data_IF_000072524441
#
_entry.id   IF_000072524441
#
_cell.length_a   1.000
_cell.length_b   1.000
_cell.length_c   1.000
_cell.angle_alpha   90.00
_cell.angle_beta   90.00
_cell.angle_gamma   90.00
#
_symmetry.space_group_name_H-M   'P 1'
#
loop_
_entity.id
_entity.type
_entity.pdbx_description
1 polymer ?
#
# COMPACT_ATOMS: atom_id res chain seq x y z
N UNK A 1 2.13 16.55 31.08
CA UNK A 1 1.88 15.08 31.16
C UNK A 1 2.76 14.16 32.55
N UNK A 2 1.66 13.83 33.00
CA UNK A 2 2.08 13.24 34.46
C UNK A 2 3.25 11.81 33.68
N UNK A 3 3.97 11.73 34.97
CA UNK A 3 4.86 10.69 34.43
C UNK A 3 4.03 9.83 34.77
N UNK A 4 2.94 9.54 35.23
CA UNK A 4 2.61 8.03 35.48
C UNK A 4 1.96 7.65 33.96
N UNK A 5 1.59 8.71 33.14
CA UNK A 5 1.11 8.72 31.49
C UNK A 5 2.45 8.01 30.52
N UNK A 6 2.90 9.05 30.68
CA UNK A 6 4.62 8.66 29.80
C UNK A 6 4.68 7.09 30.24
N UNK A 7 4.77 6.60 31.49
CA UNK A 7 5.33 5.04 31.65
C UNK A 7 3.99 3.88 31.04
N UNK A 8 2.74 4.15 30.70
CA UNK A 8 1.56 4.03 30.59
C UNK A 8 1.70 3.90 28.90
N UNK A 9 2.38 4.77 28.36
CA UNK A 9 2.78 4.98 26.73
C UNK A 9 4.47 4.53 26.42
N UNK A 10 5.49 4.03 27.40
CA UNK A 10 6.50 3.72 27.16
C UNK A 10 5.81 1.96 26.64
N UNK A 11 5.16 1.62 28.30
CA UNK A 11 5.02 0.04 28.01
C UNK A 11 3.94 -0.20 26.43
N UNK A 12 3.09 0.37 26.09
CA UNK A 12 2.19 0.18 25.25
C UNK A 12 3.01 0.06 23.90
N UNK A 13 4.26 0.89 23.66
CA UNK A 13 4.95 0.98 22.33
C UNK A 13 6.22 -0.50 22.82
N UNK A 14 6.48 -0.83 23.83
CA UNK A 14 7.40 -1.80 24.30
C UNK A 14 6.64 -3.19 23.56
N UNK A 15 5.00 -3.14 24.11
CA UNK A 15 4.03 -4.67 23.39
C UNK A 15 4.61 -4.34 21.97
N UNK A 16 4.00 -3.05 21.28
CA UNK A 16 3.80 -3.06 19.85
C UNK A 16 5.11 -3.80 19.11
N UNK A 17 6.09 -3.24 19.77
CA UNK A 17 8.00 -3.58 19.45
C UNK A 17 7.65 -5.33 19.29
N UNK A 18 7.16 -5.97 20.70
CA UNK A 18 6.71 -7.29 20.66
C UNK A 18 6.35 -7.86 19.60
N UNK A 19 5.00 -7.41 19.36
CA UNK A 19 4.35 -7.89 18.41
C UNK A 19 4.51 -7.54 17.30
N UNK A 20 5.27 -6.54 16.67
CA UNK A 20 6.13 -6.82 15.19
C UNK A 20 7.02 -7.55 15.16
N UNK A 21 7.62 -7.98 16.51
CA UNK A 21 8.80 -8.91 16.41
C UNK A 21 8.16 -10.25 16.07
N UNK A 22 6.80 -10.52 16.09
CA UNK A 22 6.23 -11.99 16.24
C UNK A 22 5.67 -11.99 15.13
N UNK A 23 4.41 -11.10 14.85
CA UNK A 23 3.74 -11.53 13.60
C UNK A 23 4.68 -11.58 11.94
N UNK A 24 5.65 -10.77 12.34
CA UNK A 24 6.74 -10.45 11.03
C UNK A 24 7.98 -11.57 10.67
N UNK A 25 8.00 -12.40 11.99
CA UNK A 25 8.76 -13.51 11.53
C UNK A 25 7.94 -14.33 11.25
N UNK A 26 6.93 -14.30 11.02
CA UNK A 26 5.71 -15.49 10.44
C UNK A 26 5.11 -15.53 8.88
N UNK A 27 4.76 -14.03 8.39
CA UNK A 27 4.41 -13.15 7.23
C UNK A 27 5.29 -13.04 6.27
N UNK A 28 6.06 -12.15 6.72
CA UNK A 28 6.98 -11.35 6.18
C UNK A 28 8.63 -10.87 6.38
N UNK A 29 8.91 -12.00 6.46
CA UNK A 29 10.10 -12.24 7.61
C UNK A 29 11.58 -11.06 6.99
N UNK A 30 11.45 -10.32 8.06
CA UNK A 30 12.91 -9.96 8.25
C UNK A 30 13.62 -9.56 9.38
N UNK A 31 14.74 -10.81 9.22
CA UNK A 31 15.47 -11.58 10.42
C UNK A 31 15.97 -9.99 11.18
N UNK A 32 16.58 -9.10 10.50
CA UNK A 32 16.93 -7.96 11.26
C UNK A 32 16.03 -6.99 11.87
N UNK A 33 15.09 -7.06 11.15
CA UNK A 33 14.27 -5.83 12.03
C UNK A 33 13.62 -6.86 13.16
N UNK A 34 13.29 -8.41 13.14
CA UNK A 34 12.47 -9.10 14.04
C UNK A 34 13.88 -9.11 15.38
N UNK A 35 14.94 -9.04 14.86
CA UNK A 35 16.10 -8.31 16.51
C UNK A 35 16.04 -7.85 16.53
N UNK A 36 16.51 -6.65 15.87
CA UNK A 36 16.21 -5.27 16.53
C UNK A 36 14.93 -4.68 17.18
N UNK A 37 13.56 -5.16 16.42
CA UNK A 37 12.33 -4.57 17.49
C UNK A 37 12.22 -5.68 18.97
N UNK A 38 12.95 -6.54 19.35
CA UNK A 38 12.80 -7.49 20.36
C UNK A 38 13.55 -6.77 21.00
N UNK A 39 14.98 -5.72 20.88
CA UNK A 39 16.14 -5.15 21.70
C UNK A 39 15.27 -4.07 22.08
N UNK A 40 14.68 -3.18 21.04
CA UNK A 40 13.81 -1.79 21.20
C UNK A 40 12.98 -2.19 22.07
N UNK A 41 11.94 -2.91 22.17
CA UNK A 41 10.95 -3.51 23.00
C UNK A 41 11.57 -3.13 24.60
N UNK A 42 13.05 -3.81 24.77
CA UNK A 42 13.60 -3.78 26.06
C UNK A 42 14.68 -2.06 26.58
N UNK A 43 14.29 -1.39 25.91
CA UNK A 43 15.39 -0.17 25.77
C UNK A 43 14.48 1.08 25.68
N UNK A 44 14.64 1.71 27.03
CA UNK A 44 13.62 3.06 27.18
C UNK A 44 13.95 4.00 26.81
N UNK A 45 15.32 4.15 25.93
CA UNK A 45 15.81 5.11 25.29
C UNK A 45 15.58 4.95 23.86
N UNK A 46 15.96 3.86 23.04
CA UNK A 46 14.86 3.75 22.00
C UNK A 46 13.85 3.97 22.08
N UNK A 47 12.90 3.35 23.03
CA UNK A 47 11.57 3.87 22.81
C UNK A 47 10.91 5.23 23.13
N UNK A 48 11.78 6.17 23.61
CA UNK A 48 11.67 7.54 23.78
C UNK A 48 11.78 7.99 22.56
N UNK A 49 12.62 7.64 21.62
CA UNK A 49 12.93 8.04 20.37
C UNK A 49 11.84 7.81 19.28
N UNK A 50 11.54 6.33 19.43
CA UNK A 50 10.26 6.03 18.90
C UNK A 50 9.12 6.97 18.96
N UNK A 51 8.99 7.27 20.43
CA UNK A 51 7.47 7.76 20.71
C UNK A 51 7.03 9.00 20.15
N UNK A 52 8.01 9.68 20.18
CA UNK A 52 7.79 10.93 18.73
C UNK A 52 6.82 10.03 17.31
N UNK A 53 6.64 9.48 17.00
CA UNK A 53 5.83 9.43 15.83
C UNK A 53 4.49 10.00 16.23
N UNK A 54 3.62 10.71 14.92
CA UNK A 54 2.51 10.97 15.28
C UNK A 54 1.35 10.11 15.41
N UNK A 55 0.15 10.04 16.20
CA UNK A 55 -0.68 9.76 16.56
C UNK A 55 -1.40 8.69 15.02
N UNK A 56 -1.55 7.32 15.60
CA UNK A 56 -2.37 6.92 14.27
C UNK A 56 -1.47 5.89 13.41
N UNK A 57 -0.11 6.64 13.49
CA UNK A 57 1.12 5.12 12.81
C UNK A 57 1.52 4.29 12.85
N UNK A 58 1.80 3.57 12.45
CA UNK A 58 2.77 2.23 13.00
C UNK A 58 3.97 2.28 13.60
N UNK A 59 4.23 2.74 14.72
CA UNK A 59 5.28 3.15 15.01
C UNK A 59 6.74 2.48 14.80
N UNK A 60 6.46 1.14 14.65
CA UNK A 60 7.83 0.23 14.36
C UNK A 60 8.45 0.54 13.06
N UNK A 61 7.46 0.48 12.02
CA UNK A 61 7.43 0.73 10.70
C UNK A 61 8.16 2.13 10.59
N UNK A 62 7.55 3.31 11.21
CA UNK A 62 8.02 4.55 11.14
C UNK A 62 9.56 4.41 11.31
N UNK A 63 9.85 3.96 12.52
CA UNK A 63 11.14 4.06 13.25
C UNK A 63 12.07 3.08 12.77
N UNK A 64 12.06 2.08 12.06
CA UNK A 64 13.26 1.02 11.25
C UNK A 64 13.17 2.19 9.42
N UNK A 65 12.31 2.62 8.89
CA UNK A 65 11.84 3.30 7.93
C UNK A 65 12.84 4.44 7.87
N UNK A 66 12.49 5.49 9.36
CA UNK A 66 13.95 6.19 9.57
C UNK A 66 15.24 5.99 9.18
N UNK A 67 15.96 4.95 10.08
CA UNK A 67 17.08 4.82 10.53
C UNK A 67 17.13 4.39 8.82
N UNK A 68 16.32 3.62 8.33
CA UNK A 68 16.86 3.08 6.69
C UNK A 68 16.88 4.27 5.34
N UNK A 69 16.13 5.38 5.74
CA UNK A 69 16.04 6.01 5.09
C UNK A 69 17.19 6.96 5.06
N UNK A 70 18.28 7.05 6.30
CA UNK A 70 19.45 7.82 6.79
C UNK A 70 20.44 7.19 6.43
N UNK A 71 20.11 5.56 6.25
CA UNK A 71 21.10 4.55 5.47
C UNK A 71 21.82 4.91 3.90
N UNK A 72 19.85 5.08 3.44
CA UNK A 72 19.53 5.18 1.69
C UNK A 72 20.38 6.04 1.75
N UNK A 73 20.28 7.85 2.20
CA UNK A 73 20.73 8.69 1.81
C UNK A 73 22.30 9.27 1.70
N UNK A 74 22.65 7.39 1.86
CA UNK A 74 24.09 7.49 1.92
C UNK A 74 25.28 7.99 3.61
N UNK A 75 24.47 7.65 4.61
CA UNK A 75 24.89 8.04 5.39
C UNK A 75 25.75 6.70 5.93
N UNK A 76 27.80 7.49 5.72
CA UNK A 76 28.46 5.92 6.21
C UNK A 76 28.46 6.03 8.04
N UNK A 77 28.07 4.46 8.01
CA UNK A 77 27.82 3.91 8.96
C UNK A 77 28.11 2.45 9.19
N UNK A 78 28.54 1.60 10.24
CA UNK A 78 29.10 0.34 10.32
C UNK A 78 27.56 -0.26 10.14
N UNK A 79 26.57 0.49 10.39
CA UNK A 79 25.26 -0.11 10.48
C UNK A 79 24.80 -0.50 8.86
N UNK A 80 25.40 -0.22 8.24
CA UNK A 80 24.80 -0.15 6.58
C UNK A 80 25.17 -1.53 6.44
N UNK A 81 25.97 -1.94 6.85
CA UNK A 81 27.00 -3.80 6.48
C UNK A 81 25.89 -4.92 7.22
N UNK A 82 24.44 -4.54 7.54
CA UNK A 82 23.70 -5.17 8.40
C UNK A 82 22.24 -5.50 7.29
N UNK A 83 22.20 -4.01 6.63
CA UNK A 83 21.27 -3.87 5.57
C UNK A 83 21.38 -4.57 3.94
N UNK A 84 20.72 -6.06 3.85
CA UNK A 84 21.11 -6.37 2.82
C UNK A 84 20.36 -6.21 1.58
N UNK A 85 19.60 -4.51 1.43
CA UNK A 85 19.63 -3.45 0.30
C UNK A 85 20.58 -2.68 0.37
N UNK A 86 21.35 -2.43 0.76
CA UNK A 86 22.72 -1.87 0.83
C UNK A 86 23.87 -2.68 1.01
N UNK A 87 23.71 -3.57 0.93
CA UNK A 87 25.53 -4.62 0.62
C UNK A 87 24.77 -6.14 -0.10
N UNK A 88 25.86 -6.35 -1.08
CA UNK A 88 25.38 -7.94 -1.42
C UNK A 88 25.59 -8.86 -0.71
N UNK A 89 26.60 -8.83 0.76
CA UNK A 89 27.39 -9.48 1.41
C UNK A 89 26.64 -8.90 2.76
N UNK A 90 25.49 -9.44 3.67
CA UNK A 90 25.24 -8.93 4.73
C UNK A 90 26.06 -9.60 6.14
N UNK A 91 26.53 -8.71 6.89
CA UNK A 91 27.03 -9.17 8.68
C UNK A 91 26.57 -10.12 8.92
N UNK A 92 26.37 -11.01 9.77
CA UNK A 92 26.42 -11.76 10.58
C UNK A 92 25.67 -10.96 11.88
N UNK A 93 23.83 -11.07 12.20
CA UNK A 93 22.94 -10.05 13.03
C UNK A 93 23.89 -10.82 14.52
N UNK A 94 24.47 -11.37 14.71
CA UNK A 94 25.12 -11.06 16.04
C UNK A 94 25.85 -9.64 16.20
N UNK A 95 25.43 -9.14 17.24
CA UNK A 95 25.77 -8.09 18.11
C UNK A 95 25.33 -6.65 17.49
N UNK A 96 24.49 -6.55 15.81
CA UNK A 96 23.94 -5.68 15.57
C UNK A 96 23.16 -4.33 16.46
N UNK A 97 22.38 -5.34 17.96
CA UNK A 97 21.67 -4.18 18.46
C UNK A 97 22.51 -2.98 18.96
N UNK A 98 23.40 -3.10 19.82
CA UNK A 98 24.83 -2.15 20.10
C UNK A 98 25.28 -1.29 19.08
N UNK A 99 25.57 -1.60 17.50
CA UNK A 99 25.81 -1.30 16.43
C UNK A 99 24.39 0.06 16.28
N UNK A 100 23.48 -0.36 16.29
CA UNK A 100 22.11 0.07 15.56
C UNK A 100 21.72 1.44 17.04
N UNK A 101 21.62 0.76 18.04
CA UNK A 101 21.53 2.10 19.32
C UNK A 101 22.79 2.87 19.17
N UNK A 102 23.90 3.00 18.52
CA UNK A 102 24.84 3.73 18.66
C UNK A 102 24.59 4.85 17.76
N UNK A 103 23.85 4.21 16.16
CA UNK A 103 23.56 4.48 15.18
C UNK A 103 22.27 6.13 15.70
N UNK A 104 21.49 5.11 16.31
CA UNK A 104 20.21 6.10 16.63
C UNK A 104 20.81 7.38 17.73
N UNK A 105 21.93 7.15 18.57
CA UNK A 105 21.99 8.32 19.45
C UNK A 105 22.95 9.28 18.81
N UNK A 106 23.36 8.41 17.68
CA UNK A 106 24.68 9.39 16.60
C UNK A 106 23.63 10.20 16.12
N UNK A 107 22.70 9.90 15.42
CA UNK A 107 21.78 10.81 14.35
C UNK A 107 20.14 10.86 15.39
N UNK A 108 20.26 10.76 16.60
CA UNK A 108 18.99 11.36 17.27
C UNK A 108 17.67 12.77 16.68
N UNK A 109 18.34 13.32 16.50
CA UNK A 109 17.87 15.18 15.64
C UNK A 109 17.18 14.24 14.18
N UNK A 110 18.12 14.11 13.70
CA UNK A 110 17.37 13.81 12.41
C UNK A 110 16.45 12.78 12.29
N UNK A 111 16.94 11.65 13.08
CA UNK A 111 15.74 10.68 13.42
C UNK A 111 14.47 11.18 14.04
N UNK A 112 14.32 11.92 15.14
CA UNK A 112 13.05 12.22 15.47
C UNK A 112 12.73 13.52 14.59
N UNK A 113 13.01 14.31 13.75
CA UNK A 113 12.36 15.17 12.68
C UNK A 113 12.11 14.15 12.15
N UNK A 114 12.28 13.18 11.31
CA UNK A 114 11.93 12.36 10.44
C UNK A 114 10.57 11.86 11.19
N UNK A 115 10.76 10.82 12.53
CA UNK A 115 9.82 9.91 12.92
C UNK A 115 8.57 11.18 13.86
N UNK A 116 8.29 12.35 13.40
CA UNK A 116 7.60 13.08 13.94
C UNK A 116 7.09 13.67 12.44
N UNK A 117 7.65 13.71 11.32
CA UNK A 117 7.10 14.46 10.13
C UNK A 117 6.38 13.66 8.79
N UNK A 118 7.47 12.54 8.51
CA UNK A 118 6.88 11.80 8.06
C UNK A 118 5.71 10.70 8.21
N UNK A 119 5.26 9.84 7.21
CA UNK A 119 3.85 9.36 7.04
C UNK A 119 4.47 7.85 6.65
N UNK A 120 3.63 6.51 7.44
CA UNK A 120 3.59 4.94 6.61
C UNK A 120 2.69 5.29 5.48
N UNK A 121 3.52 4.91 4.18
CA UNK A 121 2.21 5.25 2.90
C UNK A 121 2.29 3.97 2.29
N UNK A 122 1.95 2.85 2.47
CA UNK A 122 1.83 1.54 1.66
C UNK A 122 1.38 1.60 0.27
N UNK A 123 2.45 1.59 -0.64
CA UNK A 123 1.49 1.80 -2.24
C UNK A 123 2.07 0.35 -2.79
N UNK A 124 1.40 -0.58 -2.47
CA UNK A 124 1.42 -1.87 -2.81
C UNK A 124 1.12 -2.48 -4.40
N UNK A 125 1.82 -1.94 -5.10
CA UNK A 125 1.77 -2.41 -6.48
C UNK A 125 1.21 -4.43 -6.77
N UNK A 126 1.86 -5.12 -6.05
CA UNK A 126 1.26 -6.37 -6.39
C UNK A 126 -0.07 -6.18 -6.29
N UNK A 127 -0.63 -5.49 -5.45
CA UNK A 127 -2.44 -5.69 -5.54
C UNK A 127 -3.32 -5.55 -6.69
N UNK A 128 -2.14 -4.67 -7.93
CA UNK A 128 -2.93 -5.15 -9.12
C UNK A 128 -3.25 -6.46 -9.77
N UNK A 129 -2.44 -7.36 -9.04
CA UNK A 129 -2.58 -9.04 -9.58
C UNK A 129 -3.88 -9.42 -9.35
N UNK A 130 -4.24 -8.72 -7.80
CA UNK A 130 -5.79 -9.35 -7.41
C UNK A 130 -6.80 -8.32 -7.74
N UNK A 131 -6.44 -6.98 -8.21
CA UNK A 131 -7.96 -6.32 -8.91
C UNK A 131 -8.02 -6.17 -10.34
N UNK A 132 -6.93 -6.93 -11.05
CA UNK A 132 -7.30 -7.40 -12.56
C UNK A 132 -8.12 -8.05 -12.93
N UNK A 133 -8.18 -9.09 -12.28
CA UNK A 133 -9.79 -10.10 -12.59
C UNK A 133 -11.48 -8.89 -12.07
N UNK A 134 -11.29 -7.96 -11.34
CA UNK A 134 -12.08 -7.27 -11.06
C UNK A 134 -12.60 -6.40 -11.93
N UNK A 135 -11.35 -5.69 -12.73
CA UNK A 135 -11.54 -4.85 -13.71
C UNK A 135 -11.79 -5.50 -15.23
N UNK A 136 -11.18 -6.95 -15.04
CA UNK A 136 -12.20 -7.33 -16.44
C UNK A 136 -13.43 -7.53 -16.39
N UNK A 137 -13.96 -8.67 -15.02
CA UNK A 137 -15.47 -8.20 -14.97
C UNK A 137 -15.92 -7.13 -14.92
N UNK A 138 -15.75 -6.09 -14.56
CA UNK A 138 -16.57 -4.13 -14.64
C UNK A 138 -16.37 -3.99 -16.05
N UNK A 139 -15.71 -4.36 -17.15
CA UNK A 139 -14.70 -4.12 -18.36
C UNK A 139 -16.24 -4.72 -19.47
N UNK A 140 -16.85 -5.99 -18.97
CA UNK A 140 -17.58 -7.16 -19.07
C UNK A 140 -19.13 -6.51 -19.29
N UNK A 141 -19.29 -6.61 -17.92
CA UNK A 141 -20.14 -5.80 -17.38
C UNK A 141 -20.37 -4.09 -18.11
N UNK A 142 -20.01 -3.34 -18.05
CA UNK A 142 -19.65 -2.40 -18.57
C UNK A 142 -19.82 -2.12 -20.25
N UNK A 143 -19.90 -3.32 -20.89
CA UNK A 143 -20.36 -3.73 -22.07
C UNK A 143 -18.98 -3.51 -23.20
N UNK A 144 -17.87 -3.36 -22.41
CA UNK A 144 -16.57 -3.33 -23.00
C UNK A 144 -16.47 -1.87 -23.43
N UNK A 145 -16.67 -0.49 -22.76
CA UNK A 145 -16.56 0.48 -22.88
C UNK A 145 -15.14 0.82 -22.58
N UNK A 146 -14.44 2.18 -22.73
CA UNK A 146 -13.63 2.15 -22.16
C UNK A 146 -13.77 2.34 -20.73
N UNK A 147 -12.45 1.79 -19.11
CA UNK A 147 -12.52 2.46 -18.42
C UNK A 147 -12.55 3.78 -17.71
N UNK A 148 -12.62 4.56 -17.24
CA UNK A 148 -12.70 5.85 -16.69
C UNK A 148 -12.59 4.85 -15.26
N UNK A 149 -11.29 5.12 -14.80
CA UNK A 149 -11.06 4.51 -13.37
C UNK A 149 -10.33 5.89 -11.97
N UNK A 150 -11.57 5.83 -11.11
CA UNK A 150 -11.18 6.42 -9.63
C UNK A 150 -10.33 5.51 -8.94
N UNK A 151 -9.06 6.20 -8.08
CA UNK A 151 -8.45 5.47 -7.26
C UNK A 151 -8.67 6.30 -5.90
N UNK A 152 -9.32 5.67 -4.65
CA UNK A 152 -9.13 6.73 -3.42
C UNK A 152 -7.96 5.68 -2.41
N UNK A 153 -7.74 6.50 -1.78
CA UNK A 153 -5.82 6.15 -1.30
C UNK A 153 -4.72 6.21 -2.15
N UNK A 154 -4.54 6.79 -3.28
CA UNK A 154 -3.83 6.58 -4.05
C UNK A 154 -2.44 6.24 -4.05
N UNK A 155 -1.99 7.07 -2.48
CA UNK A 155 -0.30 7.77 -2.59
C UNK A 155 0.30 8.05 -3.28
N UNK A 156 0.97 7.36 -4.31
CA UNK A 156 1.81 7.47 -5.52
C UNK A 156 1.17 7.64 -6.61
N UNK A 157 0.12 6.91 -6.73
CA UNK A 157 -0.74 6.85 -8.05
C UNK A 157 -0.31 5.73 -8.90
N UNK A 158 0.58 4.55 -8.07
CA UNK A 158 1.20 3.10 -9.03
C UNK A 158 0.02 2.30 -9.42
N UNK A 159 -1.03 1.80 -8.50
CA UNK A 159 -2.69 1.40 -9.19
C UNK A 159 -3.09 1.71 -9.95
N UNK A 160 -3.07 3.14 -10.21
CA UNK A 160 -3.96 3.98 -11.45
C UNK A 160 -2.74 3.23 -12.93
N UNK A 161 -2.21 2.52 -12.88
CA UNK A 161 -1.62 2.07 -14.01
C UNK A 161 -1.14 0.47 -14.22
N UNK A 162 -2.35 -0.40 -13.67
CA UNK A 162 -2.75 -1.54 -13.39
C UNK A 162 -2.57 -2.34 -14.91
N UNK A 163 -3.14 -1.53 -16.00
CA UNK A 163 -2.76 -1.92 -17.22
C UNK A 163 -1.78 -2.07 -17.83
N UNK A 164 -0.75 -1.36 -17.81
CA UNK A 164 0.58 -0.83 -18.21
C UNK A 164 1.39 -1.89 -17.58
N UNK A 165 1.09 -3.16 -16.78
CA UNK A 165 1.97 -3.87 -16.24
C UNK A 165 2.08 -5.31 -16.83
N UNK A 166 2.70 -6.00 -16.34
CA UNK A 166 2.59 -7.72 -16.91
C UNK A 166 2.30 -8.59 -15.38
N UNK A 167 1.40 -9.60 -16.03
CA UNK A 167 0.61 -10.40 -14.90
C UNK A 167 1.25 -12.31 -15.13
N UNK A 168 1.28 -12.59 -14.35
CA UNK A 168 1.34 -14.34 -13.92
C UNK A 168 0.88 -14.60 -12.94
N UNK A 169 -0.07 -15.72 -13.36
CA UNK A 169 -0.61 -17.03 -12.58
C UNK A 169 -0.43 -17.92 -12.49
N UNK A 170 0.95 -18.48 -12.10
CA UNK A 170 1.45 -19.52 -12.16
C UNK A 170 1.26 -19.96 -13.74
N UNK A 171 0.95 -21.22 -14.23
CA UNK A 171 1.27 -21.89 -15.34
C UNK A 171 -0.02 -21.55 -16.16
N UNK A 172 -0.93 -20.64 -15.42
CA UNK A 172 -2.19 -20.86 -15.80
C UNK A 172 -2.81 -19.64 -16.46
N UNK A 173 -1.95 -18.51 -16.41
CA UNK A 173 -1.93 -17.13 -17.43
C UNK A 173 -0.93 -16.81 -17.29
N UNK A 174 -0.39 -15.87 -18.38
CA UNK A 174 0.47 -14.53 -18.76
C UNK A 174 -0.08 -13.95 -19.14
N UNK A 175 -0.47 -12.78 -18.94
CA UNK A 175 -0.81 -11.39 -19.83
C UNK A 175 -0.69 -10.09 -19.54
N UNK A 176 -1.17 -9.54 -20.07
CA UNK A 176 -1.23 -7.42 -19.78
C UNK A 176 0.64 -7.80 -20.87
N UNK A 177 0.92 -6.39 -20.22
CA UNK A 177 2.03 -6.05 -20.95
C UNK A 177 3.05 -6.92 -21.07
N UNK A 178 3.51 -7.92 -21.80
CA UNK A 178 4.44 -8.87 -21.94
C UNK A 178 6.26 -7.91 -22.09
N UNK A 179 6.46 -6.95 -22.18
CA UNK A 179 6.94 -6.10 -22.34
C UNK A 179 7.70 -5.12 -21.29
N UNK A 180 7.04 -5.09 -20.42
CA UNK A 180 6.84 -4.33 -18.97
C UNK A 180 7.67 -5.05 -18.23
N UNK A 181 8.82 -4.32 -18.01
CA UNK A 181 9.77 -4.24 -16.97
C UNK A 181 9.01 -4.77 -15.40
N UNK A 182 7.86 -4.74 -15.65
CA UNK A 182 6.83 -4.80 -13.95
C UNK A 182 5.99 -6.07 -14.89
N UNK A 183 6.80 -7.46 -13.95
CA UNK A 183 5.79 -8.84 -13.96
C UNK A 183 5.45 -8.91 -12.71
N UNK A 184 4.05 -8.62 -12.59
CA UNK A 184 3.59 -9.01 -11.32
C UNK A 184 2.97 -10.77 -11.22
N UNK A 185 3.44 -11.19 -9.90
CA UNK A 185 3.13 -12.84 -9.78
C UNK A 185 1.97 -12.61 -8.98
N UNK A 186 0.97 -13.66 -8.77
CA UNK A 186 0.35 -13.84 -8.21
C UNK A 186 -0.39 -15.45 -7.84
N UNK A 187 -0.21 -16.30 -6.87
CA UNK A 187 -0.70 -17.54 -6.96
C UNK A 187 -2.41 -17.81 -6.69
N UNK A 188 -2.64 -18.87 -7.90
CA UNK A 188 -4.34 -18.55 -7.76
C UNK A 188 -4.24 -19.86 -6.69
N UNK A 189 -5.29 -19.57 -6.17
CA UNK A 189 -5.92 -20.65 -4.71
C UNK A 189 -7.27 -21.02 -5.26
N UNK A 190 -7.47 -22.45 -4.75
CA UNK A 190 -9.11 -23.25 -4.96
C UNK A 190 -9.23 -23.93 -6.27
N UNK A 191 -10.56 -24.02 -6.49
CA UNK A 191 -10.77 -25.14 -7.63
C UNK A 191 -10.77 -24.06 -8.84
N UNK A 192 -11.41 -22.19 -8.67
CA UNK A 192 -12.40 -21.62 -9.61
C UNK A 192 -10.75 -20.54 -9.86
N UNK A 193 -11.29 -20.55 -11.55
CA UNK A 193 -10.45 -19.50 -12.14
C UNK A 193 -10.75 -18.09 -12.57
N UNK A 194 -10.40 -16.96 -11.73
CA UNK A 194 -10.86 -15.80 -12.16
C UNK A 194 -10.69 -15.23 -13.66
N UNK A 195 -11.61 -14.37 -13.99
CA UNK A 195 -11.54 -13.86 -15.26
C UNK A 195 -10.69 -13.07 -15.65
N UNK A 196 -9.77 -13.71 -16.23
CA UNK A 196 -8.29 -12.76 -16.82
C UNK A 196 -8.48 -12.28 -18.24
N UNK A 197 -8.68 -11.23 -19.05
CA UNK A 197 -8.71 -10.78 -19.41
C UNK A 197 -7.74 -11.26 -20.86
N UNK A 198 -7.89 -11.74 -21.85
CA UNK A 198 -6.85 -11.99 -22.90
C UNK A 198 -6.12 -10.68 -23.46
N UNK A 199 -6.50 -10.02 -23.49
CA UNK A 199 -6.61 -8.32 -23.64
C UNK A 199 -6.96 -7.55 -23.16
N UNK A 200 -6.12 -5.97 -22.58
CA UNK A 200 -5.90 -5.54 -21.74
C UNK A 200 -7.37 -4.42 -22.06
N UNK A 201 -8.89 -4.42 -20.80
CA UNK A 201 -9.19 -3.31 -20.85
C UNK A 201 -8.78 -1.71 -21.31
N UNK A 202 -9.52 -0.92 -22.35
CA UNK A 202 -8.82 0.08 -22.59
C UNK A 202 -9.22 1.03 -21.18
N UNK A 203 -8.40 1.82 -21.01
CA UNK A 203 -8.42 2.54 -20.22
C UNK A 203 -8.12 4.43 -20.17
N UNK A 204 -9.27 5.26 -20.97
CA UNK A 204 -9.19 6.48 -21.07
C UNK A 204 -8.88 7.59 -19.68
N UNK A 205 -9.17 7.23 -19.00
CA UNK A 205 -9.43 8.51 -17.50
C UNK A 205 -9.05 7.58 -16.38
N UNK A 206 -7.86 8.18 -15.83
CA UNK A 206 -7.13 7.69 -14.82
C UNK A 206 -6.91 8.95 -13.31
N UNK A 207 -7.92 8.86 -12.43
CA UNK A 207 -7.44 9.72 -11.54
C UNK A 207 -7.39 9.34 -9.75
N UNK A 208 -6.41 9.51 -9.25
CA UNK A 208 -5.95 9.17 -7.98
C UNK A 208 -6.77 10.55 -7.32
N UNK A 209 -7.11 9.84 -5.70
CA UNK A 209 -7.75 11.18 -5.02
C UNK A 209 -6.53 10.25 -3.66
N UNK A 210 -5.79 11.42 -3.17
CA UNK A 210 -5.70 11.08 -1.71
C UNK A 210 -4.93 12.36 -0.85
N UNK A 211 -5.55 12.50 0.22
CA UNK A 211 -5.02 13.61 1.75
C UNK A 211 -3.95 14.24 1.48
N UNK A 212 -2.66 13.34 1.07
CA UNK A 212 -0.82 13.48 0.76
C UNK A 212 -0.55 12.68 0.02
N UNK A 213 -0.88 13.35 -1.16
CA UNK A 213 -0.27 12.18 -2.29
C UNK A 213 1.09 12.49 -2.55
N UNK A 214 1.98 11.29 -2.72
CA UNK A 214 3.38 11.40 -2.56
C UNK A 214 3.38 11.67 -4.04
N UNK A 215 4.56 13.18 -4.25
CA UNK A 215 5.02 13.52 -5.29
C UNK A 215 6.14 12.73 -6.20
N UNK A 216 5.93 11.86 -7.16
CA UNK A 216 7.11 10.91 -7.64
C UNK A 216 8.22 11.77 -8.25
N UNK A 217 8.59 13.00 -8.16
CA UNK A 217 9.02 14.11 -8.86
C UNK A 217 10.58 14.12 -8.00
N UNK A 218 9.79 14.24 -6.68
CA UNK A 218 10.54 14.68 -5.88
C UNK A 218 11.15 13.31 -5.03
N UNK A 219 12.92 13.49 -5.43
CA UNK A 219 13.47 12.26 -5.37
C UNK A 219 13.88 12.07 -3.71
N UNK A 220 13.77 13.15 -2.68
CA UNK A 220 13.46 12.49 -1.48
C UNK A 220 12.10 11.63 -0.71
N UNK A 221 11.27 12.51 -1.21
CA UNK A 221 9.60 11.58 -1.54
C UNK A 221 9.55 10.07 -1.88
N UNK A 222 10.38 9.80 -3.12
CA UNK A 222 10.85 8.67 -3.33
C UNK A 222 11.79 7.62 -2.29
N UNK A 223 12.68 8.41 -2.13
CA UNK A 223 13.77 7.40 -0.98
C UNK A 223 12.77 7.59 0.42
N UNK A 224 12.12 8.46 0.76
CA UNK A 224 11.45 8.16 2.29
C UNK A 224 10.26 6.64 1.72
N UNK A 225 9.87 6.45 0.12
CA UNK A 225 8.60 5.37 0.06
C UNK A 225 9.77 4.09 -0.06
N UNK A 226 10.75 3.85 -0.73
CA UNK A 226 12.04 3.33 -0.97
C UNK A 226 12.03 2.65 0.55
N UNK A 227 12.49 3.70 1.78
CA UNK A 227 12.92 3.53 3.23
C UNK A 227 11.59 2.73 3.84
N UNK A 228 10.78 2.92 3.39
CA UNK A 228 9.57 2.03 4.01
C UNK A 228 9.41 0.54 3.34
N UNK A 229 10.56 -0.20 2.56
CA UNK A 229 10.52 -1.28 1.87
C UNK A 229 11.56 -2.01 3.19
N UNK A 230 11.21 -2.70 3.76
CA UNK A 230 12.10 -3.54 4.35
C UNK A 230 13.76 -4.55 4.23
N UNK A 231 14.46 -4.36 4.33
CA UNK A 231 16.22 -4.64 4.16
C UNK A 231 16.27 -5.81 3.36
N UNK A 232 15.58 -6.68 3.58
CA UNK A 232 15.45 -7.96 3.19
C UNK A 232 14.84 -8.23 2.00
N UNK A 233 13.48 -7.10 1.56
CA UNK A 233 12.81 -7.31 0.71
C UNK A 233 13.08 -6.54 -1.30
N UNK A 234 14.14 -7.31 -1.37
CA UNK A 234 14.81 -6.92 -2.65
C UNK A 234 13.94 -7.26 -3.80
N UNK A 235 12.86 -7.53 -4.21
CA UNK A 235 12.10 -8.01 -4.55
C UNK A 235 11.01 -6.95 -5.35
N UNK A 236 10.63 -6.40 -4.07
CA UNK A 236 9.91 -5.52 -4.03
C UNK A 236 10.44 -4.00 -4.23
N UNK A 237 11.38 -3.89 -3.77
CA UNK A 237 12.26 -3.17 -4.65
C UNK A 237 12.85 -2.23 -6.11
N UNK A 238 13.11 -4.05 -6.45
CA UNK A 238 12.76 -3.86 -7.79
C UNK A 238 11.60 -3.53 -8.92
N UNK A 239 10.69 -3.82 -7.89
CA UNK A 239 9.51 -3.45 -8.39
C UNK A 239 8.85 -2.07 -8.03
N UNK A 240 9.14 -1.28 -7.21
CA UNK A 240 8.51 0.11 -6.68
C UNK A 240 9.15 0.90 -7.86
N UNK A 241 10.79 0.17 -7.96
CA UNK A 241 11.41 1.04 -9.10
C UNK A 241 11.08 0.94 -10.72
N UNK A 242 10.57 -0.34 -11.07
CA UNK A 242 9.96 -0.17 -12.39
C UNK A 242 8.48 0.33 -12.45
N UNK A 243 7.85 0.24 -11.49
CA UNK A 243 6.66 0.76 -11.01
C UNK A 243 6.73 2.32 -11.38
N UNK A 244 8.06 3.07 -10.60
CA UNK A 244 8.59 4.40 -11.06
C UNK A 244 8.87 4.93 -12.11
N UNK A 245 9.64 4.36 -12.95
CA UNK A 245 9.85 4.49 -14.43
C UNK A 245 8.36 4.78 -14.97
N UNK A 246 7.61 3.42 -15.09
CA UNK A 246 6.49 3.39 -15.65
C UNK A 246 4.99 5.03 -15.40
N UNK A 247 4.94 5.04 -14.00
CA UNK A 247 4.60 6.27 -13.41
C UNK A 247 5.20 7.64 -14.09
N UNK A 248 6.66 7.95 -14.14
CA UNK A 248 6.59 8.99 -14.72
C UNK A 248 6.77 9.15 -16.19
N UNK A 249 6.55 7.58 -16.87
CA UNK A 249 6.53 8.12 -18.35
C UNK A 249 4.47 8.91 -18.27
N UNK A 250 3.91 7.60 -17.53
CA UNK A 250 2.14 7.71 -17.83
C UNK A 250 1.80 9.24 -17.05
N UNK A 251 2.27 9.41 -16.22
CA UNK A 251 2.24 10.72 -15.48
C UNK A 251 0.43 10.90 -15.06
N UNK A 252 -0.27 9.86 -14.71
CA UNK A 252 -2.17 9.71 -14.18
C UNK A 252 -1.91 10.87 -13.25
N UNK A 253 -2.99 11.65 -13.04
CA UNK A 253 -3.80 12.57 -12.19
C UNK A 253 -4.09 12.27 -10.81
N UNK A 254 -3.06 12.96 -10.32
CA UNK A 254 -3.50 12.72 -8.44
C UNK A 254 -3.12 14.30 -8.34
N UNK A 255 -4.54 14.22 -7.37
CA UNK A 255 -5.19 15.23 -6.55
C UNK A 255 -5.14 15.02 -5.46
N UNK A 256 -4.51 16.10 -4.41
CA UNK A 256 -4.41 16.23 -3.26
C UNK A 256 -5.75 16.81 -2.82
N UNK A 257 -6.44 15.48 -1.32
CA UNK A 257 -7.52 16.26 -1.31
C UNK A 257 -8.64 15.67 -0.41
N UNK A 258 -9.78 15.77 -0.04
CA UNK A 258 -10.32 14.92 0.52
C UNK A 258 -11.45 14.19 -0.29
N UNK A 259 -11.50 13.16 -0.84
CA UNK A 259 -11.91 12.62 -1.55
C UNK A 259 -13.68 12.39 -1.52
N UNK A 260 -14.24 12.95 -0.44
CA UNK A 260 -15.64 12.86 -0.12
C UNK A 260 -15.86 14.24 -1.11
N UNK A 261 -15.03 15.17 -1.07
CA UNK A 261 -15.14 16.50 -1.61
C UNK A 261 -14.93 16.78 -2.88
N UNK A 262 -13.92 15.80 -3.52
CA UNK A 262 -13.66 15.90 -4.87
C UNK A 262 -14.43 15.28 -5.92
N UNK A 263 -14.72 13.78 -5.15
CA UNK A 263 -15.64 12.75 -5.56
C UNK A 263 -16.59 13.24 -6.71
N UNK A 264 -17.86 13.85 -5.91
CA UNK A 264 -18.63 14.22 -6.92
C UNK A 264 -18.70 15.54 -8.15
N UNK A 265 -17.56 16.31 -7.88
CA UNK A 265 -17.10 17.03 -9.21
C UNK A 265 -16.38 16.28 -10.26
N UNK A 266 -15.55 15.00 -9.95
CA UNK A 266 -14.92 14.93 -10.74
C UNK A 266 -15.96 13.55 -11.45
N UNK A 267 -16.64 13.32 -10.73
CA UNK A 267 -17.40 11.86 -11.34
C UNK A 267 -18.60 13.02 -12.37
N UNK A 268 -19.03 13.83 -12.01
CA UNK A 268 -19.52 14.73 -13.12
C UNK A 268 -18.76 15.41 -14.46
N UNK A 269 -17.74 14.99 -14.37
CA UNK A 269 -16.62 15.65 -15.93
C UNK A 269 -16.34 14.26 -16.32
N UNK A 270 -16.52 12.99 -15.66
CA UNK A 270 -16.31 11.69 -16.68
C UNK A 270 -17.17 11.22 -17.91
N UNK A 271 -16.58 11.38 -18.97
CA UNK A 271 -17.23 10.73 -20.09
C UNK A 271 -18.35 9.78 -19.72
N UNK A 272 -19.79 9.98 -20.43
CA UNK A 272 -20.77 8.94 -20.22
C UNK A 272 -20.55 7.92 -21.35
N UNK A 273 -19.74 7.95 -22.50
CA UNK A 273 -19.45 6.34 -23.03
C UNK A 273 -18.62 5.92 -22.33
N UNK A 274 -18.32 5.97 -21.19
CA UNK A 274 -17.13 5.24 -20.45
C UNK A 274 -18.24 4.66 -19.42
N UNK A 275 -16.99 3.63 -19.36
CA UNK A 275 -17.48 2.57 -17.73
C UNK A 275 -16.66 2.97 -16.33
N UNK A 276 -17.45 4.22 -15.57
CA UNK A 276 -16.67 4.43 -14.57
C UNK A 276 -16.90 3.30 -13.31
N UNK A 277 -15.49 3.17 -12.94
CA UNK A 277 -15.26 2.35 -12.11
C UNK A 277 -14.35 2.95 -10.93
N UNK A 278 -14.74 3.75 -9.36
CA UNK A 278 -13.85 3.62 -8.36
C UNK A 278 -13.57 2.29 -7.82
N UNK A 279 -12.04 2.49 -7.45
CA UNK A 279 -11.58 1.49 -6.46
C UNK A 279 -10.70 1.85 -5.34
N UNK A 280 -10.38 1.54 -4.40
CA UNK A 280 -9.56 1.51 -3.38
C UNK A 280 -9.19 0.48 -2.82
N UNK A 281 -7.59 0.00 -2.12
CA UNK A 281 -7.41 -0.64 -1.64
C UNK A 281 -6.87 -0.59 -0.16
N UNK A 282 -6.80 -0.97 0.69
CA UNK A 282 -6.64 -1.01 2.41
C UNK A 282 -6.54 0.88 2.57
N UNK A 283 -7.73 1.14 2.06
CA UNK A 283 -8.01 2.81 2.61
C UNK A 283 -9.12 2.98 3.03
N UNK A 284 -9.84 2.40 2.98
CA UNK A 284 -11.58 2.20 4.11
C UNK A 284 -11.28 1.72 5.25
N UNK A 285 -10.14 0.63 5.77
CA UNK A 285 -9.57 0.30 6.59
C UNK A 285 -9.23 1.57 8.06
N UNK A 286 -9.25 2.64 7.37
CA UNK A 286 -8.64 3.82 8.27
C UNK A 286 -9.61 4.90 8.08
N UNK A 287 -10.83 4.75 7.17
CA UNK A 287 -12.09 5.64 6.87
C UNK A 287 -13.06 5.41 8.31
N UNK A 288 -13.15 6.30 8.89
CA UNK A 288 -14.32 6.62 10.29
C UNK A 288 -15.70 5.86 9.35
N UNK A 289 -16.82 5.57 9.95
CA UNK A 289 -18.08 5.25 9.86
C UNK A 289 -19.10 5.82 9.13
N UNK A 290 -18.97 7.21 9.57
CA UNK A 290 -19.85 8.13 9.01
C UNK A 290 -19.38 8.65 7.66
N UNK A 291 -17.92 8.70 7.54
CA UNK A 291 -16.93 8.90 6.07
C UNK A 291 -17.27 7.95 4.69
N UNK A 292 -17.79 6.76 5.59
CA UNK A 292 -17.91 5.28 4.97
C UNK A 292 -19.35 5.68 4.07
N UNK A 293 -20.06 6.26 5.54
CA UNK A 293 -21.81 6.17 4.74
C UNK A 293 -21.94 7.16 4.03
N UNK A 294 -21.07 8.44 3.74
CA UNK A 294 -21.36 9.17 2.96
C UNK A 294 -20.82 9.38 1.98
N UNK A 295 -19.54 8.41 1.75
CA UNK A 295 -19.00 7.89 0.52
C UNK A 295 -20.52 6.80 -0.22
N UNK A 296 -20.88 6.36 0.15
CA UNK A 296 -21.49 5.42 0.14
C UNK A 296 -23.14 6.05 -0.90
N UNK A 297 -23.60 7.25 -0.38
CA UNK A 297 -24.29 8.37 -0.90
C UNK A 297 -24.24 8.99 -1.43
N UNK A 298 -23.04 9.57 -1.25
CA UNK A 298 -22.57 9.99 -3.32
C UNK A 298 -22.67 9.31 -3.87
N UNK A 299 -22.04 7.73 -4.00
CA UNK A 299 -22.36 7.00 -5.14
C UNK A 299 -23.78 6.47 -5.53
N UNK A 300 -24.66 6.53 -4.60
CA UNK A 300 -26.01 6.28 -4.35
C UNK A 300 -26.85 7.40 -5.41
N UNK A 301 -26.30 8.37 -5.04
CA UNK A 301 -27.11 9.64 -5.17
C UNK A 301 -26.48 10.04 -7.09
N UNK A 302 -24.88 9.60 -7.13
CA UNK A 302 -24.45 9.69 -8.62
C UNK A 302 -25.26 8.80 -9.47
N UNK A 303 -25.56 7.48 -9.03
CA UNK A 303 -26.23 6.66 -9.82
C UNK A 303 -27.44 6.57 -9.99
N UNK A 304 -28.12 7.48 -9.67
CA UNK A 304 -29.76 8.07 -10.99
C UNK A 304 -29.10 8.74 -12.14
N UNK A 305 -28.17 8.88 -12.40
CA UNK A 305 -28.37 9.69 -13.83
C UNK A 305 -26.56 8.31 -14.27
N UNK A 306 -26.16 7.92 -13.80
CA UNK A 306 -25.27 6.85 -14.54
C UNK A 306 -24.92 5.27 -14.04
N UNK A 307 -24.38 4.52 -14.83
CA UNK A 307 -23.96 3.19 -13.94
C UNK A 307 -22.46 3.48 -13.30
N UNK A 308 -22.14 3.33 -11.88
CA UNK A 308 -20.82 2.95 -11.33
C UNK A 308 -20.70 2.02 -10.69
N UNK A 309 -19.58 1.37 -11.42
CA UNK A 309 -18.96 0.17 -10.11
C UNK A 309 -17.73 0.75 -9.25
N UNK A 310 -18.01 -0.10 -8.53
CA UNK A 310 -17.26 -0.10 -7.31
C UNK A 310 -16.02 -1.58 -6.68
N UNK A 311 -14.97 -2.08 -6.73
CA UNK A 311 -14.07 -2.58 -6.57
C UNK A 311 -13.49 -1.85 -5.01
N UNK A 312 -13.59 -2.67 -4.22
CA UNK A 312 -13.19 -2.71 -2.92
C UNK A 312 -12.45 -3.90 -2.34
N UNK A 313 -10.80 -3.94 -2.23
CA UNK A 313 -10.55 -4.87 -1.62
C UNK A 313 -9.70 -4.50 -0.41
N UNK A 314 -10.12 -4.77 0.86
CA UNK A 314 -10.31 -4.43 2.40
C UNK A 314 -10.12 -5.73 3.16
N UNK A 315 -9.51 -5.39 4.61
CA UNK A 315 -9.28 -6.25 5.50
C UNK A 315 -10.29 -5.39 6.76
N UNK A 316 -11.45 -5.97 6.26
CA UNK A 316 -13.17 -5.54 7.52
C UNK A 316 -12.91 -5.89 9.20
N UNK A 317 -11.67 -6.78 9.19
CA UNK A 317 -11.16 -7.18 10.46
C UNK A 317 -10.07 -7.72 10.67
N UNK A 318 -9.09 -7.50 11.80
CA UNK A 318 -7.84 -7.66 12.12
C UNK A 318 -7.65 -9.69 12.27
N UNK A 319 -6.81 -9.87 11.38
CA UNK A 319 -6.25 -11.64 11.42
C UNK A 319 -7.46 -11.92 10.51
N UNK A 320 -8.76 -11.63 9.57
CA UNK A 320 -9.05 -12.29 8.54
C UNK A 320 -8.34 -11.91 7.12
N UNK A 321 -8.19 -13.07 6.38
CA UNK A 321 -7.79 -12.57 4.81
C UNK A 321 -8.70 -11.46 3.98
N UNK A 322 -8.30 -10.44 3.92
CA UNK A 322 -9.08 -9.68 2.59
C UNK A 322 -9.88 -9.57 1.39
N UNK A 323 -10.55 -9.34 1.16
CA UNK A 323 -11.55 -9.67 0.30
C UNK A 323 -11.62 -8.80 -0.64
N UNK A 324 -12.15 -8.87 -2.16
CA UNK A 324 -12.72 -8.31 -3.41
C UNK A 324 -13.79 -8.45 -3.06
N UNK A 325 -14.20 -7.01 -3.30
CA UNK A 325 -16.12 -7.02 -3.19
C UNK A 325 -16.16 -6.10 -4.76
N UNK A 326 -16.92 -6.21 -5.36
CA UNK A 326 -17.50 -5.47 -6.67
C UNK A 326 -18.84 -5.40 -5.99
N UNK A 327 -19.21 -3.92 -5.95
CA UNK A 327 -20.82 -2.86 -6.11
C UNK A 327 -21.49 -2.37 -7.06
N UNK A 328 -22.01 -2.86 -7.75
CA UNK A 328 -22.98 -2.23 -9.00
C UNK A 328 -24.04 -0.93 -8.42
N UNK A 329 -23.68 0.32 -8.34
CA UNK A 329 -24.65 1.03 -8.24
C UNK A 329 -25.09 1.92 -9.58
N UNK A 330 -26.83 1.40 -9.23
CA UNK A 330 -27.86 1.68 -10.44
C UNK A 330 -28.88 2.26 -9.89
N UNK A 331 -29.44 3.45 -10.53
CA UNK A 331 -31.12 3.77 -10.61
C UNK A 331 -31.08 4.41 -8.83
N UNK A 332 -30.05 4.48 -8.18
CA UNK A 332 -30.05 4.98 -6.56
C UNK A 332 -29.84 3.44 -5.40
N UNK A 333 -29.28 2.26 -6.53
CA UNK A 333 -29.44 1.26 -5.98
C UNK A 333 -28.23 0.83 -5.52
N UNK A 334 -27.67 -0.29 -4.41
CA UNK A 334 -26.50 -0.80 -4.58
C UNK A 334 -26.50 -2.28 -4.60
N UNK A 335 -26.10 -2.92 -5.14
CA UNK A 335 -26.05 -4.39 -5.64
C UNK A 335 -24.31 -4.88 -5.09
N UNK A 336 -24.30 -5.57 -4.13
CA UNK A 336 -22.69 -5.98 -3.74
C UNK A 336 -22.44 -7.66 -3.90
N UNK A 337 -21.50 -8.00 -4.40
CA UNK A 337 -20.45 -9.47 -3.88
C UNK A 337 -19.38 -9.46 -3.62
N UNK A 338 -19.11 -10.12 -2.73
CA UNK A 338 -17.80 -10.87 -2.58
C UNK A 338 -17.58 -11.61 -4.13
N UNK A 339 -16.48 -11.69 -4.16
CA UNK A 339 -15.96 -12.15 -5.62
C UNK A 339 -14.58 -12.76 -5.21
N UNK A 340 -13.74 -12.56 -4.14
CA UNK A 340 -12.23 -12.94 -4.01
C UNK A 340 -11.79 -12.81 -2.56
N UNK A 341 -11.49 -13.88 -1.87
CA UNK A 341 -10.32 -13.32 -1.12
C UNK A 341 -8.79 -13.35 -1.21
N UNK A 342 -8.12 -12.40 -0.94
CA UNK A 342 -6.09 -12.36 -1.54
C UNK A 342 -5.83 -12.10 -0.16
N UNK A 343 -4.43 -11.95 -0.61
CA UNK A 343 -3.17 -12.01 0.57
C UNK A 343 -3.51 -10.31 0.68
N UNK A 344 -2.80 -9.96 1.97
CA UNK A 344 -2.64 -8.15 1.84
C UNK A 344 -1.85 -7.29 0.89
N UNK A 345 -0.41 -8.49 0.36
CA UNK A 345 0.03 -7.46 -0.20
C UNK A 345 0.19 -8.21 -1.80
N UNK A 346 -0.97 -8.86 -2.30
CA UNK A 346 -1.37 -9.38 -3.68
C UNK A 346 -0.56 -10.70 -3.51
N UNK A 347 0.20 -11.63 -3.22
CA UNK A 347 0.80 -12.82 -3.26
C UNK A 347 -0.04 -13.65 -3.93
N UNK A 348 -0.76 -13.96 -3.64
CA UNK A 348 -2.39 -14.67 -3.67
C UNK A 348 -3.31 -14.17 -3.83
N UNK A 349 -4.56 -14.92 -4.62
CA UNK A 349 -6.40 -14.65 -4.64
C UNK A 349 -6.75 -16.11 -4.42
N UNK A 350 -7.94 -16.59 -4.08
CA UNK A 350 -8.81 -17.46 -4.02
C UNK A 350 -10.25 -16.63 -4.80
N UNK A 351 -10.46 -17.41 -5.61
CA UNK A 351 -11.78 -16.91 -6.14
C UNK A 351 -12.45 -17.52 -5.84
N UNK A 352 -13.53 -17.07 -5.35
CA UNK A 352 -15.45 -17.39 -5.15
C UNK A 352 -16.29 -17.67 -6.18
N UNK A 353 -16.71 -16.92 -6.81
CA UNK A 353 -17.59 -16.67 -7.60
C UNK A 353 -18.03 -17.86 -8.68
#
# INVERSE_FOLDING_TARGET
MSQSHLASGIENLARQFQVFAQRESDVNPSPLYSILARNVAKDSTMLTLASHARPGQPVPNIFFAAVHYLLLSGTQHPLAAFYPSLTALPAKLIGVYPIFRAFCQQYEDQLREIISTRRVQTNEICRCACLLPMFEIVSQLGRKRPLAIIEIGTSAGLNLLWDQYGYRYGDVFSGGNRTSALQLDCELRGPKVPPLPPEMPEVTLRVGLDLHPINISNPDAVLWLRALIWPEHKERFTRLQNALEIVRQQRPLVLAGDALKLLPTIMANVPMDTTLCIFHSFTFNQIPEDARQEFSNILISASRHREIFRIAYEAIADGTDPTLDLSLYLQGLETRQTLARAAAHGSWMEWLA
#
